data_IF_605836530652
#
_entry.id   IF_605836530652
#
_cell.length_a   1.000
_cell.length_b   1.000
_cell.length_c   1.000
_cell.angle_alpha   90.00
_cell.angle_beta   90.00
_cell.angle_gamma   90.00
#
_symmetry.space_group_name_H-M   'P 1'
#
loop_
_entity.id
_entity.type
_entity.pdbx_description
1 polymer ?
#
# COMPACT_ATOMS: atom_id res chain seq x y z
N UNK A 1 -30.76 14.69 -21.06
CA UNK A 1 -30.93 13.49 -21.32
C UNK A 1 -32.55 13.13 -21.49
N UNK A 2 -32.58 12.16 -22.65
CA UNK A 2 -33.92 11.84 -23.24
C UNK A 2 -34.56 10.93 -22.14
N UNK A 3 -36.11 10.81 -21.77
CA UNK A 3 -36.54 10.57 -20.26
C UNK A 3 -36.34 8.87 -20.35
N UNK A 4 -36.16 8.34 -21.33
CA UNK A 4 -35.18 6.18 -22.14
C UNK A 4 -33.86 6.37 -21.27
N UNK A 5 -33.60 7.44 -21.58
CA UNK A 5 -31.69 7.54 -21.53
C UNK A 5 -31.56 7.60 -19.33
N UNK A 6 -32.51 8.60 -19.53
CA UNK A 6 -32.54 8.75 -17.80
C UNK A 6 -32.30 7.05 -17.01
N UNK A 7 -33.59 6.60 -17.55
CA UNK A 7 -34.20 5.77 -16.78
C UNK A 7 -33.14 4.38 -16.80
N UNK A 8 -32.31 4.53 -18.26
CA UNK A 8 -31.72 3.22 -18.45
C UNK A 8 -29.96 3.35 -17.55
N UNK A 9 -30.11 5.01 -17.47
CA UNK A 9 -28.76 4.73 -16.66
C UNK A 9 -29.00 4.44 -15.30
N UNK A 10 -30.32 5.35 -14.41
CA UNK A 10 -30.59 4.87 -13.20
C UNK A 10 -30.81 2.95 -13.06
N UNK A 11 -31.18 2.31 -13.88
CA UNK A 11 -30.87 0.86 -13.76
C UNK A 11 -29.78 0.78 -13.87
N UNK A 12 -28.73 0.80 -14.86
CA UNK A 12 -27.39 0.79 -14.50
C UNK A 12 -26.75 1.38 -13.41
N UNK A 13 -27.03 1.88 -12.34
CA UNK A 13 -26.41 2.64 -11.21
C UNK A 13 -26.76 1.32 -10.21
N UNK A 14 -28.16 0.59 -10.33
CA UNK A 14 -28.84 0.18 -9.13
C UNK A 14 -28.60 -1.32 -9.38
N UNK A 15 -27.48 -1.55 -10.56
CA UNK A 15 -27.78 -2.94 -10.69
C UNK A 15 -25.90 -3.73 -10.18
N UNK A 16 -25.31 -2.60 -10.01
CA UNK A 16 -24.10 -2.98 -9.81
C UNK A 16 -24.09 -2.98 -8.14
N UNK A 17 -23.04 -3.54 -7.72
CA UNK A 17 -22.67 -2.86 -5.73
C UNK A 17 -21.82 -1.78 -6.41
N UNK A 18 -21.98 -0.19 -5.34
CA UNK A 18 -21.65 0.74 -4.88
C UNK A 18 -20.44 0.58 -4.70
N UNK A 19 -19.41 1.07 -5.57
CA UNK A 19 -18.03 0.95 -4.90
C UNK A 19 -17.60 2.96 -4.59
N UNK A 20 -18.51 3.85 -4.17
CA UNK A 20 -18.46 5.05 -4.15
C UNK A 20 -18.84 5.35 -2.47
N UNK A 21 -17.90 6.07 -1.87
CA UNK A 21 -17.77 6.80 -0.10
C UNK A 21 -18.47 7.98 -0.92
N UNK A 22 -19.18 8.65 0.14
CA UNK A 22 -19.88 10.02 0.47
C UNK A 22 -19.30 9.86 1.95
N UNK A 23 -18.49 11.19 2.01
CA UNK A 23 -18.12 11.34 3.52
C UNK A 23 -18.32 13.20 3.66
N UNK A 24 -17.64 13.05 5.37
CA UNK A 24 -18.53 14.30 5.32
C UNK A 24 -17.40 15.59 5.60
N UNK A 25 -16.28 14.94 5.43
CA UNK A 25 -14.94 15.64 5.47
C UNK A 25 -13.52 14.34 5.51
N UNK A 26 -12.15 14.99 5.57
CA UNK A 26 -11.11 14.20 5.57
C UNK A 26 -10.81 14.03 7.51
N UNK A 27 -9.92 15.00 7.53
CA UNK A 27 -9.32 14.79 8.84
C UNK A 27 -9.93 16.11 9.71
N UNK A 28 -11.05 16.99 9.24
CA UNK A 28 -11.48 17.75 9.89
C UNK A 28 -12.54 17.32 10.87
N UNK A 29 -12.68 17.87 12.39
CA UNK A 29 -13.36 17.78 13.18
C UNK A 29 -15.17 17.59 12.76
N UNK A 30 -15.71 16.50 13.22
CA UNK A 30 -16.91 16.86 12.69
C UNK A 30 -18.00 18.05 14.04
N UNK A 31 -18.51 18.97 13.29
CA UNK A 31 -18.86 19.78 13.62
C UNK A 31 -20.16 19.39 14.05
N UNK A 32 -21.13 19.37 15.42
CA UNK A 32 -22.65 19.26 15.97
C UNK A 32 -23.55 20.24 16.01
N UNK A 33 -22.76 21.49 14.99
CA UNK A 33 -23.51 22.49 15.05
C UNK A 33 -24.94 22.62 14.15
N UNK A 34 -25.16 20.98 13.19
CA UNK A 34 -26.49 21.38 12.38
C UNK A 34 -27.57 21.51 13.55
N UNK A 35 -28.60 21.25 11.98
CA UNK A 35 -30.26 21.75 12.67
C UNK A 35 -30.34 20.46 13.42
N UNK A 36 -31.34 20.37 14.57
CA UNK A 36 -31.76 19.23 15.20
C UNK A 36 -31.01 18.17 15.55
N UNK A 37 -29.83 18.45 16.31
CA UNK A 37 -29.15 17.38 17.22
C UNK A 37 -28.25 16.80 16.11
N UNK A 38 -27.97 17.66 14.69
CA UNK A 38 -27.28 16.48 14.23
C UNK A 38 -25.83 17.06 13.39
N UNK A 39 -24.85 16.57 12.90
CA UNK A 39 -23.63 17.04 12.45
C UNK A 39 -24.13 17.89 10.98
N UNK A 40 -23.54 19.17 10.95
CA UNK A 40 -23.89 19.67 9.70
C UNK A 40 -23.97 18.94 8.27
N UNK A 41 -22.89 18.30 8.52
CA UNK A 41 -23.20 17.63 6.94
C UNK A 41 -24.52 16.43 7.17
N UNK A 42 -24.79 16.13 8.29
CA UNK A 42 -26.12 14.58 8.39
C UNK A 42 -27.37 15.84 8.60
N UNK A 43 -27.85 17.03 8.61
CA UNK A 43 -28.45 17.95 8.91
C UNK A 43 -28.49 18.44 7.20
N UNK A 44 -27.28 18.78 6.45
CA UNK A 44 -27.63 19.00 4.99
C UNK A 44 -28.13 17.84 4.01
N UNK A 45 -27.64 16.46 4.85
CA UNK A 45 -28.03 15.63 3.71
C UNK A 45 -29.23 15.06 4.26
N UNK A 46 -29.96 15.42 5.44
CA UNK A 46 -31.03 14.78 5.24
C UNK A 46 -32.22 16.11 4.30
N UNK A 47 -31.42 17.27 4.94
CA UNK A 47 -32.55 18.30 4.15
C UNK A 47 -32.55 17.76 2.65
N UNK A 48 -31.59 18.02 1.94
CA UNK A 48 -31.48 17.18 0.54
C UNK A 48 -31.97 16.51 0.58
N UNK A 49 -32.49 15.04 0.41
CA UNK A 49 -33.21 14.03 0.69
C UNK A 49 -34.64 14.72 0.49
N UNK A 50 -34.81 15.55 1.06
CA UNK A 50 -36.48 16.61 0.94
C UNK A 50 -36.81 17.13 -0.04
N UNK A 51 -35.31 17.99 -0.75
CA UNK A 51 -35.34 19.18 -1.30
C UNK A 51 -35.20 18.27 -3.08
N UNK A 52 -34.94 17.47 -3.37
CA UNK A 52 -34.20 16.97 -3.84
C UNK A 52 -35.70 16.79 -5.37
N UNK A 53 -36.12 17.69 -6.24
CA UNK A 53 -37.06 17.50 -7.34
C UNK A 53 -36.99 16.66 -8.44
N UNK A 54 -36.62 15.11 -8.16
CA UNK A 54 -37.07 14.34 -8.92
C UNK A 54 -37.43 13.12 -8.17
N UNK A 55 -38.25 11.98 -8.37
CA UNK A 55 -38.49 10.63 -7.96
C UNK A 55 -37.49 9.93 -7.61
N UNK A 56 -36.68 9.90 -8.49
CA UNK A 56 -35.45 8.85 -8.44
C UNK A 56 -34.41 9.37 -8.64
N UNK A 57 -33.08 9.41 -7.80
CA UNK A 57 -31.97 9.88 -8.07
C UNK A 57 -30.76 8.95 -7.54
N UNK A 58 -29.37 9.71 -7.68
CA UNK A 58 -28.10 8.74 -7.19
C UNK A 58 -27.63 9.64 -6.45
N UNK A 59 -26.86 9.27 -5.42
CA UNK A 59 -25.83 9.27 -3.78
C UNK A 59 -25.04 10.34 -4.76
N UNK A 60 -24.46 10.62 -5.93
CA UNK A 60 -23.62 11.63 -6.87
C UNK A 60 -24.45 12.81 -7.32
N UNK A 61 -25.63 12.68 -7.30
CA UNK A 61 -26.91 14.03 -8.18
C UNK A 61 -26.98 14.61 -6.66
N UNK A 62 -27.25 13.57 -5.46
CA UNK A 62 -27.80 14.74 -4.19
C UNK A 62 -26.31 14.67 -3.94
N UNK A 63 -25.39 14.79 -3.86
CA UNK A 63 -24.09 15.42 -3.52
C UNK A 63 -23.44 16.48 -3.95
N UNK A 64 -23.09 16.47 -5.20
CA UNK A 64 -22.75 17.77 -6.30
C UNK A 64 -23.73 18.50 -6.45
N UNK A 65 -25.41 18.17 -6.37
CA UNK A 65 -25.64 19.36 -6.28
C UNK A 65 -26.58 19.62 -5.31
N UNK A 66 -26.58 19.15 -3.88
CA UNK A 66 -27.52 19.64 -2.94
C UNK A 66 -25.92 19.64 -1.52
N UNK A 67 -25.11 18.79 -1.29
CA UNK A 67 -24.19 18.78 0.01
C UNK A 67 -23.19 19.38 -0.16
N UNK A 68 -22.30 19.17 -1.56
CA UNK A 68 -20.65 19.52 -1.21
C UNK A 68 -20.51 21.31 -1.24
N UNK A 69 -21.51 21.76 -1.62
CA UNK A 69 -21.44 23.39 -1.44
C UNK A 69 -21.99 23.95 -0.10
N UNK A 70 -22.71 23.16 -0.06
CA UNK A 70 -23.22 23.69 1.16
C UNK A 70 -23.05 23.18 2.79
N UNK A 71 -22.31 22.02 2.89
CA UNK A 71 -21.50 22.09 4.21
C UNK A 71 -20.36 22.42 4.05
N UNK A 72 -19.45 22.64 3.12
CA UNK A 72 -17.98 23.46 2.56
C UNK A 72 -18.80 24.72 2.95
N UNK A 73 -19.65 25.67 2.26
CA UNK A 73 -19.69 27.14 2.60
C UNK A 73 -20.45 26.98 4.40
N UNK A 74 -20.48 25.90 5.09
CA UNK A 74 -21.10 26.49 6.41
C UNK A 74 -20.48 25.61 7.22
N UNK A 75 -19.13 25.32 7.06
CA UNK A 75 -18.28 24.42 8.14
C UNK A 75 -16.77 24.33 7.62
N UNK A 76 -15.75 24.10 8.41
CA UNK A 76 -13.98 23.59 8.38
C UNK A 76 -14.47 22.01 6.80
N UNK A 77 -15.58 21.48 6.88
CA UNK A 77 -15.48 20.25 6.60
C UNK A 77 -15.44 20.47 5.19
N UNK A 78 -15.19 19.81 4.57
CA UNK A 78 -14.76 19.68 3.04
C UNK A 78 -15.54 18.16 2.52
N UNK A 79 -16.66 18.21 2.74
CA UNK A 79 -16.97 16.90 1.90
C UNK A 79 -16.57 15.99 0.66
N UNK A 80 -16.46 14.69 0.79
CA UNK A 80 -16.00 14.20 -0.44
C UNK A 80 -16.68 12.84 -0.96
N UNK A 81 -16.93 12.49 -2.10
CA UNK A 81 -17.46 11.84 -3.39
C UNK A 81 -16.57 10.59 -3.63
N UNK A 82 -16.27 10.08 -3.28
CA UNK A 82 -14.79 9.44 -4.01
C UNK A 82 -14.70 7.46 -4.29
N UNK A 83 -14.25 7.34 -5.33
CA UNK A 83 -14.40 5.74 -5.10
C UNK A 83 -13.62 4.99 -4.55
N UNK A 84 -14.22 3.86 -3.56
CA UNK A 84 -13.05 3.16 -2.92
C UNK A 84 -12.54 2.15 -3.54
N UNK A 85 -10.66 2.36 -3.54
CA UNK A 85 -10.10 1.52 -4.15
C UNK A 85 -10.02 -0.05 -3.60
N UNK A 86 -9.91 -1.07 -4.75
CA UNK A 86 -9.76 -2.94 -4.18
C UNK A 86 -11.07 -2.67 -3.37
N UNK A 87 -12.51 -2.42 -3.61
CA UNK A 87 -13.30 -3.18 -3.06
C UNK A 87 -14.21 -4.19 -3.42
N UNK A 88 -13.81 -4.34 -4.62
CA UNK A 88 -14.43 -6.09 -5.51
C UNK A 88 -15.53 -5.45 -6.09
N UNK A 89 -15.79 -4.40 -6.17
CA UNK A 89 -17.05 -3.22 -6.97
C UNK A 89 -17.36 -3.35 -8.26
N UNK A 90 -18.35 -3.09 -8.69
CA UNK A 90 -18.20 -2.88 -10.56
C UNK A 90 -19.30 -1.42 -10.91
N UNK A 91 -18.97 -0.42 -10.35
CA UNK A 91 -19.11 0.70 -10.46
C UNK A 91 -20.96 1.36 -10.42
N UNK A 92 -21.45 0.60 -9.21
CA UNK A 92 -23.15 0.75 -9.44
C UNK A 92 -22.59 2.23 -8.64
N UNK A 93 -24.11 2.59 -8.18
CA UNK A 93 -24.14 3.84 -6.97
C UNK A 93 -25.21 3.77 -5.79
N UNK A 94 -25.16 4.69 -4.72
CA UNK A 94 -26.79 4.21 -3.92
C UNK A 94 -27.29 5.31 -5.29
N UNK A 95 -28.59 4.99 -4.98
CA UNK A 95 -29.82 5.43 -5.57
C UNK A 95 -31.07 5.47 -4.71
N UNK A 96 -31.79 6.54 -4.74
CA UNK A 96 -32.78 6.97 -3.80
C UNK A 96 -34.10 6.88 -4.85
N UNK A 97 -35.07 6.48 -4.09
CA UNK A 97 -36.16 6.29 -4.89
C UNK A 97 -37.30 7.04 -3.66
N UNK A 98 -37.78 8.36 -3.91
CA UNK A 98 -38.90 8.94 -2.99
C UNK A 98 -39.96 7.94 -3.27
N UNK A 99 -40.18 7.09 -2.10
CA UNK A 99 -41.81 6.30 -2.48
C UNK A 99 -42.61 7.21 -1.26
N UNK A 100 -43.71 7.61 -2.44
CA UNK A 100 -45.15 7.90 -2.03
C UNK A 100 -45.98 6.96 -1.22
N UNK A 101 -45.90 6.69 -0.15
CA UNK A 101 -46.66 6.32 0.26
C UNK A 101 -47.97 6.53 0.72
N UNK A 102 -48.68 5.62 0.26
CA UNK A 102 -49.92 5.39 0.50
C UNK A 102 -49.85 5.02 2.49
N UNK A 103 -50.25 6.32 3.19
CA UNK A 103 -50.21 5.63 4.53
C UNK A 103 -50.69 4.39 5.24
N UNK A 104 -49.63 3.75 4.77
CA UNK A 104 -49.45 2.51 5.85
C UNK A 104 -49.10 2.69 7.05
N UNK A 105 -49.65 2.51 8.22
CA UNK A 105 -48.72 2.79 9.42
C UNK A 105 -47.73 1.71 9.32
N UNK A 106 -46.47 2.36 9.02
CA UNK A 106 -44.96 1.85 9.59
C UNK A 106 -45.18 2.16 11.18
N UNK A 107 -45.51 1.57 11.94
CA UNK A 107 -44.84 1.39 13.36
C UNK A 107 -43.43 1.20 13.27
N UNK A 108 -43.01 2.77 13.92
CA UNK A 108 -41.62 3.02 14.26
C UNK A 108 -41.42 2.11 15.88
N UNK A 109 -40.80 1.16 16.20
CA UNK A 109 -40.52 0.78 17.37
C UNK A 109 -40.48 1.74 18.53
N UNK A 110 -41.19 1.98 19.27
CA UNK A 110 -40.60 3.52 20.19
C UNK A 110 -39.58 2.98 20.47
N UNK A 111 -38.51 4.23 21.02
CA UNK A 111 -37.29 4.27 21.42
C UNK A 111 -37.14 3.27 22.51
N UNK A 112 -36.26 2.45 22.73
CA UNK A 112 -35.90 2.27 24.56
C UNK A 112 -36.47 3.49 25.70
N UNK A 113 -37.17 2.65 26.57
CA UNK A 113 -37.42 3.44 27.72
C UNK A 113 -36.15 4.26 28.51
N UNK A 114 -36.71 5.76 28.29
CA UNK A 114 -35.31 6.31 28.72
C UNK A 114 -34.77 6.25 30.16
N UNK A 115 -33.88 5.58 30.35
CA UNK A 115 -33.77 5.70 31.49
C UNK A 115 -33.97 6.47 32.98
N UNK A 116 -34.34 5.84 34.27
CA UNK A 116 -35.21 6.77 35.29
C UNK A 116 -34.07 8.05 35.20
N UNK A 117 -34.99 9.46 35.19
CA UNK A 117 -34.43 10.80 35.66
C UNK A 117 -33.64 10.47 36.63
N UNK A 118 -31.95 10.29 36.55
CA UNK A 118 -31.16 10.14 37.10
C UNK A 118 -31.33 10.99 38.28
N UNK A 119 -31.55 10.98 39.55
CA UNK A 119 -31.47 11.89 40.75
C UNK A 119 -30.77 12.56 40.61
N UNK A 120 -30.98 14.13 40.87
CA UNK A 120 -29.69 14.72 41.11
C UNK A 120 -29.02 14.64 41.43
N UNK A 121 -27.52 13.95 40.67
CA UNK A 121 -26.37 13.42 41.74
C UNK A 121 -25.72 15.06 41.90
N UNK A 122 -25.46 15.01 43.24
CA UNK A 122 -24.58 16.19 43.09
C UNK A 122 -23.48 16.54 41.80
N UNK A 123 -23.09 17.98 41.48
CA UNK A 123 -22.34 17.62 40.45
C UNK A 123 -21.07 17.32 40.52
N UNK A 124 -21.10 15.84 39.86
CA UNK A 124 -20.19 15.19 39.32
C UNK A 124 -18.74 15.80 40.06
N UNK A 125 -17.67 15.84 40.69
CA UNK A 125 -16.35 16.31 40.88
C UNK A 125 -16.38 16.67 39.47
N UNK A 126 -16.03 17.76 39.64
CA UNK A 126 -15.08 18.54 38.06
C UNK A 126 -14.18 17.07 37.96
N UNK A 127 -13.93 16.37 36.80
CA UNK A 127 -12.99 15.49 36.68
C UNK A 127 -12.25 16.47 35.53
N UNK A 128 -10.93 16.84 36.76
CA UNK A 128 -10.42 17.85 35.86
C UNK A 128 -9.63 16.94 34.79
N UNK A 129 -9.94 17.94 33.76
CA UNK A 129 -9.56 17.04 32.17
C UNK A 129 -8.78 17.83 31.49
N UNK A 130 -7.87 16.75 31.22
CA UNK A 130 -6.04 17.44 30.03
C UNK A 130 -6.04 16.47 29.06
N UNK A 131 -4.90 17.04 28.30
CA UNK A 131 -5.04 16.76 26.95
C UNK A 131 -3.61 15.67 27.26
N UNK A 132 -3.38 14.62 26.36
CA UNK A 132 -1.95 14.07 26.26
C UNK A 132 -1.74 13.59 24.43
N UNK A 133 -0.96 14.03 23.97
CA UNK A 133 0.23 13.53 22.47
C UNK A 133 1.17 12.30 22.86
N UNK A 134 1.35 10.94 22.61
CA UNK A 134 2.16 10.63 22.84
C UNK A 134 2.58 10.55 21.28
N UNK A 135 4.23 10.76 21.33
CA UNK A 135 4.77 10.62 20.15
C UNK A 135 5.74 9.24 20.33
N UNK A 136 5.88 8.65 19.37
CA UNK A 136 6.59 7.62 19.45
C UNK A 136 7.59 7.82 18.20
N UNK A 137 8.94 6.81 17.73
CA UNK A 137 10.05 6.55 17.37
C UNK A 137 9.68 5.30 16.36
N UNK A 138 8.80 4.57 16.94
CA UNK A 138 8.25 3.18 16.68
C UNK A 138 6.93 2.74 15.91
N UNK A 139 6.66 2.32 15.03
CA UNK A 139 5.78 2.19 13.71
C UNK A 139 4.62 1.39 14.41
N UNK A 140 3.69 1.88 13.94
CA UNK A 140 2.42 1.13 14.71
C UNK A 140 2.12 0.54 16.26
N UNK A 141 3.31 1.30 17.04
CA UNK A 141 3.03 1.44 18.36
C UNK A 141 1.35 1.65 19.08
N UNK A 142 1.58 0.43 19.86
CA UNK A 142 0.10 0.70 20.62
C UNK A 142 0.26 0.95 22.06
N UNK A 143 -0.51 1.98 22.17
CA UNK A 143 0.00 3.03 23.25
C UNK A 143 -1.64 2.54 24.59
N UNK A 144 -0.90 2.15 25.45
CA UNK A 144 -2.09 1.67 26.97
C UNK A 144 -1.48 3.09 27.79
N UNK A 145 -2.80 3.63 28.01
CA UNK A 145 -3.06 4.20 29.53
C UNK A 145 -3.73 3.33 30.46
N UNK A 146 -3.11 3.28 31.65
CA UNK A 146 -3.83 2.02 33.19
C UNK A 146 -4.33 0.52 32.78
N UNK A 147 -3.28 0.08 31.85
CA UNK A 147 -3.28 -1.01 31.00
C UNK A 147 -4.46 -1.15 29.95
N UNK A 148 -5.47 -0.02 29.78
CA UNK A 148 -6.20 -0.17 29.13
C UNK A 148 -5.61 0.18 27.83
N UNK A 149 -5.84 -0.01 26.41
CA UNK A 149 -5.52 0.14 24.93
C UNK A 149 -6.36 1.29 24.19
N UNK A 150 -5.42 2.41 24.18
CA UNK A 150 -6.24 3.64 23.64
C UNK A 150 -5.78 4.05 22.45
N UNK A 151 -5.46 2.99 21.41
CA UNK A 151 -5.09 3.32 20.16
C UNK A 151 -3.72 3.04 19.67
N UNK A 152 -3.35 3.28 18.57
CA UNK A 152 -1.93 3.33 17.68
C UNK A 152 -1.01 4.63 17.47
N UNK A 153 -0.02 4.88 17.45
CA UNK A 153 0.77 6.04 17.49
C UNK A 153 1.94 5.71 16.69
N UNK A 154 2.47 6.64 15.71
CA UNK A 154 3.52 5.94 14.38
C UNK A 154 4.52 7.64 14.06
N UNK A 155 5.65 7.33 14.02
CA UNK A 155 6.56 8.38 13.72
C UNK A 155 6.02 9.07 12.82
N UNK A 156 5.92 10.63 13.16
CA UNK A 156 5.17 11.82 12.33
C UNK A 156 3.06 11.42 12.41
N UNK A 157 3.13 10.55 13.34
CA UNK A 157 1.26 10.03 13.57
C UNK A 157 0.90 9.93 15.13
N UNK A 158 1.08 11.10 15.94
CA UNK A 158 0.83 10.75 17.12
C UNK A 158 -0.28 10.37 17.60
N UNK A 159 -0.59 9.93 18.67
CA UNK A 159 -1.77 9.57 19.05
C UNK A 159 -2.25 10.38 20.25
N UNK A 160 -3.00 11.14 20.14
CA UNK A 160 -4.07 12.58 20.78
C UNK A 160 -5.07 12.13 21.64
N UNK A 161 -5.06 12.29 22.91
CA UNK A 161 -6.35 11.99 23.48
C UNK A 161 -6.39 13.08 24.42
N UNK A 162 -7.71 13.53 24.40
CA UNK A 162 -8.54 14.82 24.96
C UNK A 162 -9.52 13.90 25.73
N UNK A 163 -9.72 15.12 27.31
CA UNK A 163 -10.20 14.56 28.00
C UNK A 163 -10.35 13.50 28.93
N UNK A 164 -8.72 13.35 29.53
CA UNK A 164 -7.83 12.66 30.56
C UNK A 164 -7.93 12.56 31.85
N UNK A 165 -8.31 12.24 32.66
CA UNK A 165 -8.15 12.47 34.06
C UNK A 165 -6.71 12.95 34.05
N UNK A 166 -6.89 14.45 35.02
CA UNK A 166 -5.80 15.13 35.57
C UNK A 166 -4.82 13.98 36.67
N UNK A 167 -4.06 14.45 36.75
CA UNK A 167 -3.05 13.66 37.96
C UNK A 167 -2.04 12.41 37.34
N UNK A 168 -1.63 12.04 37.58
CA UNK A 168 -0.45 10.76 37.34
C UNK A 168 -0.76 9.53 36.40
N UNK A 169 -1.05 9.29 35.46
CA UNK A 169 -1.01 8.12 34.51
C UNK A 169 0.05 6.98 34.21
N UNK A 170 -0.22 6.29 34.16
CA UNK A 170 0.89 5.10 33.83
C UNK A 170 0.70 4.60 32.02
N UNK A 171 1.91 4.89 31.13
CA UNK A 171 1.01 4.84 29.84
C UNK A 171 2.42 3.95 29.45
N UNK A 172 1.90 2.86 28.99
CA UNK A 172 3.33 2.02 28.52
C UNK A 172 2.88 1.95 26.83
N UNK A 173 3.88 1.96 25.99
CA UNK A 173 4.23 1.64 24.42
C UNK A 173 4.47 0.35 24.34
N UNK A 174 3.82 -0.06 23.03
CA UNK A 174 4.53 -1.44 22.65
C UNK A 174 4.44 -1.70 20.93
N UNK A 175 5.33 -1.72 20.78
CA UNK A 175 5.72 -1.92 19.22
C UNK A 175 5.99 -3.22 19.02
N UNK A 176 5.92 -4.20 17.78
CA UNK A 176 6.25 -5.35 17.62
C UNK A 176 7.85 -5.18 17.00
N UNK A 177 8.57 -5.96 17.70
CA UNK A 177 10.50 -6.10 17.56
C UNK A 177 10.91 -5.03 18.34
N UNK A 178 9.54 -4.20 19.26
CA UNK A 178 10.72 -3.15 20.36
C UNK A 178 10.50 -3.64 21.71
N UNK A 179 10.97 -3.45 22.51
CA UNK A 179 11.61 -3.04 23.81
C UNK A 179 9.96 -2.48 24.90
N UNK A 180 9.05 -2.99 24.99
CA UNK A 180 7.67 -2.01 25.94
C UNK A 180 8.75 -1.10 26.48
N UNK A 181 8.23 0.25 26.18
CA UNK A 181 8.23 1.17 27.18
C UNK A 181 7.41 1.88 27.93
N UNK A 182 7.11 1.71 29.62
CA UNK A 182 6.36 2.12 30.19
C UNK A 182 7.04 3.56 31.32
N UNK A 183 6.16 4.59 31.36
CA UNK A 183 6.29 5.98 31.85
C UNK A 183 5.40 6.56 32.50
N UNK A 184 5.58 6.76 33.61
CA UNK A 184 4.67 7.56 34.45
C UNK A 184 4.18 8.91 34.32
N UNK A 185 3.83 9.21 33.85
CA UNK A 185 3.12 11.22 33.12
C UNK A 185 2.48 11.56 34.06
N UNK A 186 2.41 12.80 34.69
CA UNK A 186 1.36 13.95 34.98
C UNK A 186 0.47 14.89 33.70
N UNK A 187 -0.58 14.18 33.84
CA UNK A 187 -1.91 15.11 32.93
C UNK A 187 -2.24 16.40 33.93
N UNK A 188 -2.25 17.46 33.02
CA UNK A 188 -2.39 19.12 34.15
C UNK A 188 -3.24 19.37 33.83
N UNK A 189 -4.12 20.05 34.31
CA UNK A 189 -5.73 20.58 33.61
C UNK A 189 -5.30 21.46 33.02
N UNK A 190 -6.55 21.66 31.55
CA UNK A 190 -6.70 22.18 30.28
C UNK A 190 -5.37 22.72 29.73
N UNK A 191 -4.41 21.75 29.76
CA UNK A 191 -3.16 21.48 29.31
C UNK A 191 -2.99 20.22 28.52
N UNK A 192 -2.21 20.42 27.11
CA UNK A 192 -1.63 19.54 26.35
C UNK A 192 -0.12 18.99 27.15
N UNK A 193 -0.13 17.93 28.00
CA UNK A 193 1.03 17.57 27.76
C UNK A 193 1.54 16.21 26.67
N UNK A 194 2.86 16.47 26.48
CA UNK A 194 3.71 16.00 25.03
C UNK A 194 4.48 15.46 25.75
N UNK A 195 4.11 13.94 25.36
CA UNK A 195 5.38 13.23 25.55
C UNK A 195 5.87 11.81 24.44
N UNK A 196 7.41 11.83 24.76
CA UNK A 196 7.89 11.10 23.63
C UNK A 196 8.31 10.01 24.11
N UNK A 197 7.93 8.49 23.82
CA UNK A 197 8.83 7.68 23.97
C UNK A 197 9.45 6.96 22.75
N UNK A 198 10.99 6.55 23.19
CA UNK A 198 12.03 5.87 22.45
C UNK A 198 12.26 4.95 22.86
N UNK A 199 11.30 4.18 22.24
CA UNK A 199 11.22 2.77 21.96
C UNK A 199 12.53 2.00 21.95
N UNK A 200 13.65 0.77 22.60
CA UNK A 200 14.74 0.41 21.82
C UNK A 200 14.07 -0.81 21.20
N UNK A 201 14.76 -0.91 19.73
CA UNK A 201 14.38 -2.14 19.29
C UNK A 201 14.80 -3.58 19.95
N UNK A 202 14.06 -4.59 19.82
CA UNK A 202 14.75 -5.90 20.33
C UNK A 202 15.57 -6.16 19.40
N UNK A 203 17.14 -6.05 20.13
CA UNK A 203 18.03 -6.56 19.13
C UNK A 203 17.69 -8.54 19.20
N UNK A 204 16.63 -8.75 18.30
CA UNK A 204 17.05 -10.48 18.22
C UNK A 204 18.51 -10.30 17.76
N UNK A 205 19.21 -10.85 18.41
CA UNK A 205 20.80 -11.30 17.85
C UNK A 205 20.56 -12.09 17.06
N UNK A 206 21.05 -11.60 15.48
CA UNK A 206 21.10 -11.93 14.39
C UNK A 206 21.09 -12.70 14.35
N UNK A 207 19.98 -14.34 14.29
CA UNK A 207 19.88 -15.35 13.95
C UNK A 207 20.69 -15.36 12.84
N UNK A 208 22.03 -16.83 12.49
CA UNK A 208 22.88 -16.54 11.21
C UNK A 208 21.53 -17.03 10.45
N UNK A 209 21.52 -16.36 9.52
CA UNK A 209 20.52 -16.84 8.19
C UNK A 209 20.13 -18.01 8.19
N UNK A 210 19.04 -18.42 8.39
CA UNK A 210 19.04 -19.96 8.35
C UNK A 210 19.75 -20.67 7.24
N UNK A 211 20.41 -21.69 7.66
CA UNK A 211 21.56 -22.30 6.78
C UNK A 211 20.85 -22.14 5.14
N UNK A 212 20.92 -22.26 3.82
CA UNK A 212 20.75 -22.17 2.53
C UNK A 212 19.89 -23.29 2.97
N UNK A 213 18.87 -23.33 2.59
CA UNK A 213 17.97 -25.04 2.08
C UNK A 213 19.06 -25.95 1.67
N UNK A 214 19.32 -26.80 1.57
CA UNK A 214 20.02 -27.89 1.31
C UNK A 214 20.03 -27.78 0.16
N UNK A 215 21.18 -27.15 -0.43
CA UNK A 215 21.30 -27.23 -2.05
C UNK A 215 20.75 -28.65 -2.26
N UNK A 216 19.51 -28.79 -3.01
CA UNK A 216 18.64 -29.65 -3.67
C UNK A 216 20.11 -30.00 -4.72
N UNK A 217 20.80 -31.50 -4.66
CA UNK A 217 22.03 -31.38 -6.25
C UNK A 217 21.26 -31.24 -7.10
N UNK A 218 21.95 -30.07 -8.04
CA UNK A 218 21.44 -29.79 -9.56
C UNK A 218 21.41 -30.75 -10.19
N UNK A 219 20.42 -30.63 -10.86
CA UNK A 219 19.97 -31.85 -12.08
C UNK A 219 20.59 -31.92 -12.93
N UNK A 220 21.54 -33.52 -12.46
CA UNK A 220 22.64 -33.29 -13.80
C UNK A 220 22.14 -34.27 -14.75
N UNK A 221 22.51 -33.33 -16.05
CA UNK A 221 23.33 -34.55 -16.83
C UNK A 221 23.21 -32.95 -17.90
N UNK A 222 23.77 -32.48 -18.63
CA UNK A 222 25.77 -32.61 -18.80
C UNK A 222 26.44 -32.33 -19.56
N UNK A 223 27.46 -31.37 -19.26
CA UNK A 223 28.43 -30.50 -20.30
C UNK A 223 28.80 -29.49 -19.02
N UNK A 224 29.78 -28.84 -19.17
CA UNK A 224 30.80 -28.47 -18.45
C UNK A 224 29.97 -26.55 -18.05
N UNK A 225 28.92 -26.72 -18.20
CA UNK A 225 28.03 -25.56 -17.50
C UNK A 225 27.31 -25.83 -17.14
N UNK A 226 26.98 -25.17 -15.87
CA UNK A 226 26.07 -25.82 -14.61
C UNK A 226 24.90 -24.55 -14.77
N UNK A 227 24.00 -24.81 -14.91
CA UNK A 227 22.32 -24.09 -15.18
C UNK A 227 22.82 -22.95 -13.81
N UNK A 228 22.85 -21.27 -14.33
CA UNK A 228 23.07 -20.48 -13.42
C UNK A 228 21.93 -20.14 -12.76
N UNK A 229 21.25 -20.70 -12.24
CA UNK A 229 19.54 -20.70 -12.14
C UNK A 229 19.88 -20.56 -10.10
N UNK A 230 18.99 -20.09 -9.49
CA UNK A 230 18.70 -20.01 -7.87
C UNK A 230 17.91 -20.56 -7.77
N UNK A 231 17.66 -22.07 -6.60
CA UNK A 231 15.98 -22.28 -6.10
C UNK A 231 15.52 -21.17 -5.50
N UNK A 232 14.39 -20.53 -5.84
CA UNK A 232 13.77 -19.65 -4.67
C UNK A 232 12.54 -20.73 -3.79
N UNK A 233 12.81 -20.81 -2.58
CA UNK A 233 11.57 -21.54 -1.85
C UNK A 233 10.51 -21.32 -1.81
N UNK A 234 9.58 -22.41 -2.04
CA UNK A 234 8.02 -22.23 -1.60
C UNK A 234 7.93 -21.55 -0.15
N UNK A 235 6.64 -20.73 0.31
CA UNK A 235 6.35 -20.22 1.17
C UNK A 235 5.43 -18.93 0.89
N UNK A 236 5.41 -18.26 2.35
CA UNK A 236 4.70 -17.22 2.37
C UNK A 236 5.82 -16.23 2.04
N UNK A 237 5.81 -14.82 1.56
CA UNK A 237 6.44 -13.68 1.90
C UNK A 237 5.58 -12.44 2.25
N UNK A 238 6.17 -11.37 2.55
CA UNK A 238 5.48 -9.72 2.73
C UNK A 238 5.76 -9.07 1.30
N UNK A 239 4.83 -8.96 0.43
CA UNK A 239 4.72 -8.14 -0.75
C UNK A 239 4.36 -6.50 -0.19
N UNK A 240 5.05 -6.02 -0.98
CA UNK A 240 4.84 -4.47 -1.15
C UNK A 240 5.77 -3.53 -0.30
N UNK A 241 5.53 -2.54 0.25
CA UNK A 241 6.11 -1.63 0.89
C UNK A 241 6.34 -1.50 2.02
N UNK A 242 7.18 -1.38 3.11
CA UNK A 242 6.91 -1.90 4.48
C UNK A 242 5.27 -1.16 5.64
N UNK A 243 5.22 -0.23 5.18
CA UNK A 243 3.27 0.57 5.53
C UNK A 243 2.42 -0.48 5.04
N UNK A 244 2.73 -1.05 3.75
CA UNK A 244 1.41 -1.93 3.28
C UNK A 244 1.64 -3.36 2.80
N UNK A 245 2.54 -3.95 3.82
CA UNK A 245 2.97 -5.06 3.71
C UNK A 245 1.57 -6.27 3.35
N UNK A 246 1.78 -6.95 2.36
CA UNK A 246 0.39 -8.01 2.30
C UNK A 246 1.27 -9.49 2.08
N UNK A 247 0.84 -10.83 2.80
CA UNK A 247 1.38 -12.21 2.51
C UNK A 247 0.83 -12.84 1.56
N UNK A 248 1.65 -12.78 0.77
CA UNK A 248 1.42 -13.81 -0.69
C UNK A 248 2.31 -15.17 -0.24
N UNK A 249 1.72 -16.41 -0.64
CA UNK A 249 2.11 -17.43 -0.95
C UNK A 249 2.62 -17.73 -2.41
N UNK A 250 3.98 -18.17 -2.72
CA UNK A 250 4.39 -18.19 -4.16
C UNK A 250 5.40 -19.70 -3.45
N UNK A 251 4.57 -20.46 -4.57
CA UNK A 251 5.53 -21.93 -4.94
C UNK A 251 6.93 -22.02 -5.36
N UNK A 252 7.82 -23.23 -5.12
CA UNK A 252 9.00 -22.90 -5.44
C UNK A 252 9.30 -22.78 -7.11
N UNK A 253 10.26 -21.99 -6.88
CA UNK A 253 10.53 -21.88 -8.61
C UNK A 253 12.00 -21.70 -8.76
N UNK A 254 12.85 -21.83 -10.25
CA UNK A 254 14.35 -21.23 -10.39
C UNK A 254 14.01 -20.00 -11.02
N UNK A 255 15.03 -19.10 -10.87
CA UNK A 255 15.20 -18.00 -11.54
C UNK A 255 16.80 -17.71 -11.43
N UNK A 256 17.03 -16.83 -12.78
CA UNK A 256 18.46 -16.40 -13.18
C UNK A 256 18.92 -15.73 -12.68
N UNK A 257 20.41 -16.29 -12.30
CA UNK A 257 21.23 -15.33 -11.29
C UNK A 257 21.24 -14.22 -11.55
N UNK A 258 21.33 -13.99 -12.87
CA UNK A 258 21.80 -12.57 -13.16
C UNK A 258 20.17 -12.25 -14.62
N UNK A 259 20.65 -10.89 -14.83
CA UNK A 259 19.72 -10.36 -15.95
C UNK A 259 20.83 -11.43 -17.29
N UNK A 260 19.69 -11.32 -18.21
CA UNK A 260 20.02 -12.27 -19.33
C UNK A 260 20.99 -10.95 -19.86
N UNK A 261 22.31 -11.72 -20.41
CA UNK A 261 23.58 -11.19 -20.88
C UNK A 261 23.39 -10.70 -22.64
N UNK A 262 23.93 -10.01 -22.86
CA UNK A 262 24.09 -10.00 -24.67
C UNK A 262 24.71 -10.77 -25.22
N UNK A 263 25.34 -11.58 -24.55
CA UNK A 263 26.14 -12.64 -25.44
C UNK A 263 25.29 -13.98 -25.27
N UNK A 264 24.60 -14.07 -24.17
CA UNK A 264 23.72 -15.07 -24.56
C UNK A 264 22.30 -14.93 -25.08
N UNK A 265 21.87 -13.63 -25.03
CA UNK A 265 20.93 -12.77 -26.03
C UNK A 265 21.16 -13.34 -27.29
N UNK A 266 22.34 -13.17 -27.89
CA UNK A 266 22.70 -12.89 -28.88
C UNK A 266 23.15 -14.85 -29.92
N UNK A 267 23.08 -15.39 -28.82
CA UNK A 267 23.71 -16.70 -29.31
C UNK A 267 22.37 -17.67 -30.29
N UNK A 268 21.28 -17.38 -28.46
CA UNK A 268 19.62 -17.12 -29.02
C UNK A 268 18.92 -17.17 -30.03
N UNK A 269 18.88 -15.76 -30.43
CA UNK A 269 18.13 -14.88 -30.67
C UNK A 269 18.82 -14.62 -32.03
N UNK A 270 20.18 -14.47 -32.18
CA UNK A 270 21.34 -14.17 -33.35
C UNK A 270 21.25 -12.76 -33.68
N UNK A 271 20.91 -12.11 -32.89
CA UNK A 271 20.91 -10.67 -32.99
C UNK A 271 21.20 -9.77 -31.18
N UNK A 272 21.75 -8.53 -31.30
CA UNK A 272 22.18 -7.69 -30.37
C UNK A 272 21.52 -6.67 -30.41
N UNK A 273 20.26 -6.44 -29.71
CA UNK A 273 19.85 -4.51 -29.93
C UNK A 273 20.01 -3.91 -28.91
N UNK A 274 20.87 -4.24 -27.89
CA UNK A 274 21.79 -3.51 -27.01
C UNK A 274 22.28 -1.89 -27.36
N UNK A 275 22.07 -1.00 -26.93
CA UNK A 275 22.45 0.03 -27.18
C UNK A 275 23.64 0.38 -26.31
N UNK A 276 23.78 0.05 -24.94
CA UNK A 276 25.29 -0.33 -24.48
C UNK A 276 25.96 -1.61 -24.62
N UNK A 277 26.81 -1.34 -25.48
CA UNK A 277 27.57 -3.10 -25.81
C UNK A 277 28.71 -3.03 -24.70
N UNK A 278 28.68 -4.46 -24.38
CA UNK A 278 29.34 -5.44 -24.08
C UNK A 278 28.73 -6.89 -23.90
N UNK A 279 29.51 -7.71 -23.90
CA UNK A 279 29.55 -9.59 -23.89
C UNK A 279 28.68 -9.87 -22.56
N UNK A 280 29.09 -9.34 -21.58
CA UNK A 280 28.54 -9.61 -19.62
C UNK A 280 27.13 -8.54 -19.51
N UNK A 281 27.42 -7.86 -19.88
CA UNK A 281 26.19 -6.61 -19.94
C UNK A 281 24.80 -7.26 -20.17
N UNK A 282 23.69 -6.67 -19.41
CA UNK A 282 22.53 -6.84 -19.70
C UNK A 282 22.31 -6.84 -20.93
N UNK A 283 21.42 -7.67 -21.38
CA UNK A 283 20.46 -7.31 -23.31
C UNK A 283 19.30 -6.11 -22.56
N UNK A 284 19.52 -5.06 -22.87
CA UNK A 284 18.25 -3.98 -23.19
C UNK A 284 17.81 -3.58 -24.40
N UNK A 285 17.57 -2.93 -24.51
CA UNK A 285 16.68 -2.60 -25.66
C UNK A 285 15.55 -3.59 -26.35
N UNK A 286 15.27 -4.29 -25.44
CA UNK A 286 14.49 -5.51 -26.24
C UNK A 286 12.82 -5.54 -25.62
N UNK A 287 11.33 -5.63 -26.57
CA UNK A 287 10.44 -5.61 -26.33
C UNK A 287 9.71 -6.71 -25.22
N UNK A 288 8.82 -6.73 -24.15
CA UNK A 288 8.66 -7.45 -24.01
C UNK A 288 8.05 -8.88 -24.89
N UNK A 289 7.95 -8.93 -25.76
CA UNK A 289 7.62 -9.93 -26.33
C UNK A 289 8.90 -10.59 -26.94
N UNK A 290 10.27 -10.27 -27.59
CA UNK A 290 11.76 -10.39 -27.60
C UNK A 290 11.93 -11.14 -26.41
N UNK A 291 11.59 -10.55 -25.00
CA UNK A 291 11.74 -11.36 -24.11
C UNK A 291 11.32 -12.70 -23.48
N UNK A 292 10.30 -12.31 -23.83
CA UNK A 292 9.08 -13.85 -23.72
C UNK A 292 9.43 -15.13 -25.02
N UNK A 293 9.88 -14.43 -25.79
CA UNK A 293 10.26 -15.65 -27.10
C UNK A 293 11.77 -16.00 -27.39
N UNK A 294 12.56 -15.15 -26.39
CA UNK A 294 13.97 -15.99 -25.74
C UNK A 294 13.55 -16.71 -24.42
N UNK A 295 13.04 -16.31 -23.69
CA UNK A 295 12.88 -17.35 -22.55
C UNK A 295 12.44 -18.77 -22.98
N UNK A 296 11.44 -18.93 -23.89
CA UNK A 296 10.67 -19.84 -24.73
C UNK A 296 11.51 -20.99 -25.35
N UNK A 297 12.62 -20.17 -25.87
CA UNK A 297 13.70 -20.29 -27.07
C UNK A 297 14.31 -21.38 -25.87
N UNK A 298 14.79 -21.05 -25.07
CA UNK A 298 15.59 -21.43 -24.20
C UNK A 298 14.68 -22.05 -22.75
N UNK A 299 13.88 -22.69 -23.02
CA UNK A 299 12.78 -23.27 -21.70
C UNK A 299 12.52 -23.07 -21.03
N UNK A 300 12.22 -21.50 -20.91
CA UNK A 300 12.47 -21.06 -19.19
C UNK A 300 11.24 -20.14 -19.98
N UNK A 301 10.33 -19.19 -18.93
CA UNK A 301 9.51 -18.03 -18.97
C UNK A 301 10.07 -16.81 -18.01
N UNK A 302 9.19 -15.88 -18.62
CA UNK A 302 8.71 -14.52 -17.98
C UNK A 302 8.77 -15.17 -16.20
N UNK A 303 9.20 -13.96 -15.20
CA UNK A 303 8.80 -14.47 -13.86
C UNK A 303 7.35 -13.27 -13.96
N UNK A 304 6.19 -13.95 -12.74
CA UNK A 304 4.88 -12.62 -12.49
C UNK A 304 5.87 -11.86 -12.07
N UNK A 305 4.89 -10.50 -11.55
CA UNK A 305 5.37 -9.70 -10.74
C UNK A 305 5.97 -9.89 -9.28
N UNK A 306 5.04 -10.92 -8.68
CA UNK A 306 5.43 -11.39 -7.75
C UNK A 306 6.39 -12.82 -7.39
N UNK A 307 6.72 -13.24 -8.13
CA UNK A 307 7.69 -14.42 -8.27
C UNK A 307 9.05 -13.63 -8.17
N UNK A 308 9.27 -12.05 -9.12
CA UNK A 308 9.88 -11.32 -8.81
C UNK A 308 10.61 -10.66 -7.91
N UNK A 309 9.32 -10.15 -7.04
CA UNK A 309 9.53 -9.51 -5.89
C UNK A 309 9.93 -10.10 -4.87
N UNK A 310 9.39 -11.38 -4.46
CA UNK A 310 9.73 -12.51 -3.87
C UNK A 310 11.25 -12.78 -4.14
N UNK A 311 11.67 -12.85 -5.25
CA UNK A 311 13.24 -13.06 -5.53
C UNK A 311 13.57 -12.05 -5.14
N UNK A 312 13.18 -10.85 -5.57
CA UNK A 312 14.08 -9.47 -4.82
C UNK A 312 14.67 -9.34 -3.56
N UNK A 313 13.15 -9.67 -3.06
CA UNK A 313 13.33 -9.57 -1.48
C UNK A 313 14.22 -10.38 -0.71
N UNK A 314 14.57 -11.51 -1.17
CA UNK A 314 15.61 -12.39 -0.41
C UNK A 314 15.01 -12.52 1.15
N UNK A 315 14.13 -13.24 1.07
CA UNK A 315 13.28 -13.14 2.47
C UNK A 315 13.33 -11.81 3.63
N UNK A 316 14.04 -10.68 3.49
CA UNK A 316 13.70 -9.58 3.97
C UNK A 316 12.24 -9.11 3.86
N UNK A 317 11.94 -7.92 4.87
CA UNK A 317 10.35 -6.82 4.84
C UNK A 317 10.74 -5.89 4.71
N UNK A 318 12.19 -5.55 4.09
CA UNK A 318 12.70 -3.98 4.26
C UNK A 318 12.50 -3.40 2.51
N UNK A 319 12.57 -1.68 2.73
CA UNK A 319 12.29 -1.14 1.32
C UNK A 319 13.15 -1.57 0.37
N UNK A 320 14.27 -2.01 0.76
CA UNK A 320 15.54 -2.76 -0.24
C UNK A 320 16.14 -3.76 0.34
N UNK A 321 15.94 -5.10 -0.77
CA UNK A 321 16.68 -6.60 0.09
C UNK A 321 18.12 -6.36 0.60
N UNK A 322 18.64 -5.27 0.96
CA UNK A 322 20.38 -4.95 1.75
C UNK A 322 19.40 -4.05 3.19
N UNK A 323 17.99 -3.75 3.25
CA UNK A 323 17.68 -3.09 4.25
C UNK A 323 16.73 -1.93 4.00
N UNK A 324 17.22 -0.59 4.75
CA UNK A 324 16.10 0.15 5.22
C UNK A 324 17.13 1.80 4.65
N UNK A 325 18.46 1.55 4.49
CA UNK A 325 19.40 2.68 4.45
C UNK A 325 19.45 2.81 2.69
N UNK A 326 19.45 4.24 2.12
CA UNK A 326 19.88 4.51 0.76
C UNK A 326 21.60 4.53 0.64
N UNK A 327 21.97 4.71 1.41
CA UNK A 327 23.39 5.08 1.93
C UNK A 327 24.38 3.40 1.56
N UNK A 328 23.57 2.14 1.58
CA UNK A 328 24.23 1.12 0.85
C UNK A 328 24.15 0.60 -0.66
N UNK A 329 23.81 1.59 -1.14
CA UNK A 329 22.73 1.93 -2.44
C UNK A 329 24.04 1.31 -4.01
N UNK A 330 24.90 1.81 -3.19
CA UNK A 330 26.07 1.77 -3.87
C UNK A 330 27.05 0.56 -4.13
N UNK A 331 26.96 -0.51 -2.83
CA UNK A 331 27.13 -2.12 -3.04
C UNK A 331 26.22 -2.60 -3.42
N UNK A 332 25.26 -2.44 -3.76
CA UNK A 332 23.93 -3.53 -4.00
C UNK A 332 23.56 -3.00 -5.41
N UNK A 333 23.71 -1.95 -6.24
CA UNK A 333 23.02 -1.56 -6.97
C UNK A 333 23.58 -0.61 -8.52
N UNK A 334 23.37 -0.57 -9.37
CA UNK A 334 23.72 -0.10 -10.45
C UNK A 334 22.96 1.00 -10.54
N UNK A 335 22.54 2.32 -10.73
CA UNK A 335 21.81 3.22 -10.22
C UNK A 335 22.06 4.65 -10.81
N UNK A 336 21.61 5.60 -11.03
CA UNK A 336 21.61 7.63 -11.41
C UNK A 336 23.34 7.56 -11.46
N UNK A 337 23.06 7.82 -9.74
CA UNK A 337 24.64 8.39 -8.87
C UNK A 337 25.66 7.61 -9.78
N UNK A 338 25.93 6.59 -9.63
CA UNK A 338 26.77 5.60 -9.18
C UNK A 338 26.81 4.95 -10.99
N UNK A 339 26.15 4.90 -11.59
CA UNK A 339 26.59 4.18 -13.15
C UNK A 339 27.10 4.63 -14.06
N UNK A 340 27.25 5.96 -14.19
CA UNK A 340 27.88 6.51 -15.08
C UNK A 340 27.36 6.86 -16.24
N UNK A 341 25.93 6.67 -15.90
CA UNK A 341 25.04 6.56 -17.13
C UNK A 341 24.64 5.93 -18.31
N UNK A 342 25.15 4.51 -17.71
CA UNK A 342 24.98 2.96 -18.77
C UNK A 342 25.07 1.49 -17.70
N UNK A 343 24.55 1.22 -18.27
CA UNK A 343 24.62 -0.39 -17.70
C UNK A 343 25.82 -1.23 -17.63
N UNK A 344 25.99 -1.87 -16.82
CA UNK A 344 27.57 -2.62 -16.43
C UNK A 344 27.29 -4.37 -16.74
N UNK A 345 28.46 -4.87 -16.12
CA UNK A 345 28.62 -6.19 -16.74
C UNK A 345 28.11 -6.40 -15.39
N UNK A 346 26.78 -7.87 -15.43
CA UNK A 346 26.22 -8.49 -14.64
C UNK A 346 27.15 -9.09 -13.03
N UNK A 347 26.57 -8.80 -11.97
CA UNK A 347 26.95 -9.67 -10.43
C UNK A 347 28.20 -8.90 -10.07
N UNK A 348 28.69 -7.70 -10.76
CA UNK A 348 29.34 -6.58 -10.43
C UNK A 348 29.38 -6.00 -8.69
N UNK A 349 28.05 -6.22 -8.48
CA UNK A 349 27.13 -5.81 -7.01
C UNK A 349 27.09 -6.95 -6.11
N UNK A 350 26.77 -6.39 -4.58
CA UNK A 350 26.48 -7.87 -3.92
C UNK A 350 25.33 -8.13 -3.93
N UNK A 351 25.06 -9.37 -4.19
CA UNK A 351 23.94 -10.11 -4.11
C UNK A 351 23.09 -10.10 -3.09
N UNK A 352 21.67 -10.42 -3.09
CA UNK A 352 20.64 -10.49 -2.26
C UNK A 352 20.79 -11.95 -1.46
N UNK A 353 20.13 -11.85 -0.17
CA UNK A 353 20.14 -13.49 0.66
C UNK A 353 19.84 -14.26 -0.24
N UNK A 354 19.62 -14.75 -1.31
CA UNK A 354 19.02 -15.79 -2.09
C UNK A 354 20.25 -16.24 -2.79
N UNK A 355 21.04 -15.03 -3.50
CA UNK A 355 22.27 -14.94 -4.16
C UNK A 355 22.26 -14.65 -5.40
N UNK A 356 20.72 -13.87 -5.66
CA UNK A 356 20.56 -13.21 -6.63
C UNK A 356 21.22 -11.88 -7.04
N UNK A 357 21.73 -11.47 -8.43
CA UNK A 357 22.32 -10.18 -8.58
C UNK A 357 21.44 -9.08 -9.42
N UNK A 358 21.84 -8.38 -9.18
CA UNK A 358 21.37 -6.83 -9.81
C UNK A 358 20.07 -7.11 -9.59
N UNK A 359 19.14 -7.38 -8.84
CA UNK A 359 17.47 -7.20 -8.37
C UNK A 359 17.48 -5.70 -8.42
N UNK A 360 18.30 -4.77 -8.27
CA UNK A 360 17.78 -3.34 -8.21
C UNK A 360 19.09 -2.49 -9.46
N UNK A 361 18.28 -1.96 -9.70
CA UNK A 361 19.19 -1.31 -10.81
C UNK A 361 19.38 -1.81 -12.07
N UNK A 362 20.62 -1.45 -12.89
CA UNK A 362 21.34 -1.45 -13.98
C UNK A 362 20.16 -1.96 -15.18
N UNK A 363 19.27 -2.50 -14.94
CA UNK A 363 18.16 -2.56 -16.11
C UNK A 363 16.85 -2.88 -15.29
N UNK A 364 15.47 -2.47 -15.60
CA UNK A 364 14.69 -2.71 -15.63
C UNK A 364 13.93 -4.35 -16.29
N UNK A 365 13.57 -5.01 -15.73
CA UNK A 365 12.88 -6.38 -15.97
C UNK A 365 11.50 -6.68 -16.31
N UNK A 366 11.59 -6.73 -17.70
CA UNK A 366 10.18 -7.33 -17.83
C UNK A 366 9.83 -8.84 -17.28
N UNK A 367 8.17 -8.71 -16.95
CA UNK A 367 7.58 -9.95 -16.28
C UNK A 367 6.51 -9.87 -16.83
N UNK A 368 6.23 -11.38 -17.09
CA UNK A 368 5.02 -12.01 -17.44
C UNK A 368 3.68 -11.29 -17.23
N UNK A 369 3.12 -10.14 -16.24
CA UNK A 369 2.34 -9.62 -15.45
C UNK A 369 1.60 -8.37 -16.19
N UNK A 370 0.38 -8.67 -16.43
CA UNK A 370 -0.34 -7.41 -17.31
C UNK A 370 -0.51 -6.11 -16.37
N UNK A 371 -0.44 -5.14 -15.86
CA UNK A 371 -0.80 -3.64 -15.17
C UNK A 371 -2.42 -3.38 -15.77
N UNK A 372 -2.33 -3.52 -17.03
CA UNK A 372 -3.83 -3.67 -17.68
C UNK A 372 -3.73 -4.20 -19.47
N UNK A 373 -5.04 -4.16 -19.98
CA UNK A 373 -4.89 -4.31 -21.14
C UNK A 373 -4.20 -3.73 -22.14
N UNK A 374 -3.47 -2.62 -22.20
CA UNK A 374 -2.21 -1.77 -22.63
C UNK A 374 -1.19 -2.10 -22.24
N UNK A 375 -0.65 -2.40 -21.21
CA UNK A 375 0.61 -2.23 -20.46
C UNK A 375 1.33 -3.84 -19.78
N UNK A 376 2.55 -3.68 -20.00
CA UNK A 376 2.96 -5.39 -18.89
C UNK A 376 3.51 -4.37 -17.55
N UNK A 377 4.03 -5.04 -16.77
CA UNK A 377 4.67 -4.44 -15.45
C UNK A 377 6.09 -4.91 -15.77
N UNK A 378 7.12 -4.45 -15.26
CA UNK A 378 8.57 -4.69 -14.96
C UNK A 378 8.82 -3.64 -13.95
N UNK A 379 10.01 -4.29 -13.29
CA UNK A 379 10.62 -4.36 -11.81
C UNK A 379 12.24 -4.11 -11.78
N UNK A 380 12.73 -3.80 -10.56
CA UNK A 380 14.18 -3.54 -10.59
C UNK A 380 14.63 -2.11 -10.60
N UNK A 381 13.98 -1.07 -11.81
CA UNK A 381 14.49 0.24 -11.35
C UNK A 381 15.79 -0.04 -12.32
N UNK A 382 16.53 1.14 -12.95
CA UNK A 382 17.63 0.80 -13.72
C UNK A 382 18.75 1.52 -13.70
N UNK A 383 19.86 1.46 -14.41
CA UNK A 383 21.25 2.36 -14.37
C UNK A 383 20.65 3.85 -14.17
N UNK A 384 19.69 4.60 -14.53
CA UNK A 384 19.01 5.88 -14.94
C UNK A 384 18.49 6.40 -13.80
N UNK A 385 17.59 5.40 -12.90
CA UNK A 385 16.98 5.67 -11.41
C UNK A 385 17.89 6.18 -10.45
N UNK A 386 16.86 6.92 -9.39
CA UNK A 386 17.60 7.57 -8.18
C UNK A 386 16.78 6.22 -7.10
N UNK A 387 17.63 6.16 -6.07
CA UNK A 387 17.75 5.24 -5.02
C UNK A 387 16.05 4.74 -4.45
N UNK A 388 15.34 5.43 -4.93
CA UNK A 388 13.81 5.61 -4.85
C UNK A 388 12.83 4.60 -5.77
N UNK A 389 14.12 4.45 -6.53
CA UNK A 389 13.10 4.01 -7.81
C UNK A 389 14.02 2.43 -7.79
N UNK A 390 14.66 1.42 -7.11
CA UNK A 390 15.40 0.29 -7.02
C UNK A 390 14.88 0.04 -6.00
N UNK A 391 13.93 -0.01 -5.55
CA UNK A 391 13.64 -0.87 -4.09
C UNK A 391 12.59 -1.53 -4.73
N UNK A 392 12.79 -2.98 -3.73
CA UNK A 392 12.13 -4.22 -3.92
C UNK A 392 10.88 -4.07 -4.25
N UNK A 393 9.71 -3.18 -4.16
CA UNK A 393 8.42 -3.49 -4.16
C UNK A 393 7.76 -1.86 -5.06
N UNK A 394 8.86 -1.42 -5.56
CA UNK A 394 8.85 -0.13 -6.41
C UNK A 394 7.59 -0.71 -7.58
N UNK A 395 6.72 -0.42 -8.17
CA UNK A 395 5.72 -0.25 -9.35
C UNK A 395 5.15 0.98 -9.89
N UNK A 396 5.58 2.10 -9.00
CA UNK A 396 4.56 3.27 -9.53
C UNK A 396 5.13 4.09 -11.32
N UNK A 397 6.32 3.49 -11.78
CA UNK A 397 6.78 3.49 -12.73
C UNK A 397 7.23 2.50 -14.05
N UNK A 398 6.91 0.93 -12.73
CA UNK A 398 7.21 -0.28 -13.73
C UNK A 398 6.03 -0.58 -14.56
N UNK A 399 5.86 0.39 -15.72
CA UNK A 399 5.20 -0.42 -16.61
C UNK A 399 5.76 0.34 -17.66
N UNK A 400 4.77 -0.35 -19.07
CA UNK A 400 5.14 -0.17 -20.81
C UNK A 400 4.23 -1.20 -21.40
N UNK A 401 3.85 -0.42 -22.82
CA UNK A 401 3.12 -1.23 -23.71
C UNK A 401 4.11 -2.70 -23.99
N UNK A 402 3.83 -3.99 -24.96
CA UNK A 402 4.46 -4.85 -24.49
C UNK A 402 5.44 -4.61 -26.05
N UNK A 403 5.00 -3.47 -26.90
CA UNK A 403 5.74 -3.56 -27.74
C UNK A 403 7.28 -2.25 -27.91
N UNK A 404 6.95 -1.47 -26.87
CA UNK A 404 7.94 -0.54 -26.10
C UNK A 404 9.58 -1.26 -25.69
N UNK A 405 10.60 -0.97 -26.32
CA UNK A 405 11.63 -1.12 -26.12
C UNK A 405 12.51 0.10 -25.53
N UNK A 406 13.39 -0.20 -24.56
CA UNK A 406 14.09 0.88 -24.27
C UNK A 406 15.45 0.39 -23.90
N UNK A 407 16.55 1.27 -23.16
CA UNK A 407 18.01 1.06 -23.39
C UNK A 407 18.31 0.63 -21.99
N UNK A 408 17.20 1.06 -21.00
CA UNK A 408 16.79 0.34 -19.59
C UNK A 408 16.22 -0.85 -19.36
N UNK A 409 15.57 -1.13 -20.35
CA UNK A 409 14.36 -2.46 -19.88
C UNK A 409 15.33 -3.57 -20.64
N UNK A 410 15.21 -4.64 -20.06
CA UNK A 410 15.89 -6.49 -20.41
C UNK A 410 14.83 -7.06 -19.52
N UNK A 411 15.60 -8.08 -19.00
CA UNK A 411 14.81 -9.36 -18.34
C UNK A 411 15.76 -9.87 -17.74
N UNK A 412 14.97 -10.99 -17.13
CA UNK A 412 15.64 -12.22 -16.40
C UNK A 412 14.75 -13.52 -16.60
N UNK A 413 15.02 -14.99 -16.55
CA UNK A 413 14.07 -15.58 -17.05
C UNK A 413 14.02 -16.98 -15.42
N UNK A 414 12.92 -17.52 -15.41
CA UNK A 414 12.49 -18.73 -14.33
C UNK A 414 12.06 -19.91 -14.95
#
# INVERSE_FOLDING_TARGET
>A
LSKGGREEFLKKMRAKPSRTLMASGGNEPVSDSGGSGHSVFADTFLKALREVDKTTFTAEELFHSFIKERVAGKSEQTPEYNTIKNSGHDGGDFVFTLRTASLGTVSIPAPPPSLPAEATLPPAPVVLQGHLQVNVNAPSAKVFINEEEKGTASPGSPLNMENLPTGTASIRVEAEGYESLQKTVTIQRNQWTQEVFELKRVQVASLPPPPPPPITPPLKKGGEGGFNMVLIPSGEFMAGEPNSLKGMVINAFYMDKYEVTQREYEQVMGKNPSSFKGSDRPVESVTWYEADEYCRKVGKRLPTEWEWEKAAKGGTTTIFYWGESEDMAGDYAWYNENSGKKTHPVGQKKPNNYGLYDMAGNVCEWTSTDYDSSSKIFRGGSWRYDTIYVRSSYRSGGRAPPDYSYYGYGFRCV
#
